data_IF_440759753142
#
_entry.id   IF_440759753142
#
_cell.length_a   1.000
_cell.length_b   1.000
_cell.length_c   1.000
_cell.angle_alpha   90.00
_cell.angle_beta   90.00
_cell.angle_gamma   90.00
#
_symmetry.space_group_name_H-M   'P 1'
#
loop_
_entity.id
_entity.type
_entity.pdbx_description
1 polymer ?
#
# COMPACT_ATOMS: atom_id res chain seq x y z
N UNK A 1 9.34 6.90 7.12
CA UNK A 1 10.13 5.85 6.47
C UNK A 1 11.04 5.69 7.98
N UNK A 2 11.29 4.30 8.59
CA UNK A 2 12.18 4.17 8.94
C UNK A 2 12.77 3.10 8.52
N UNK A 3 13.87 2.89 7.89
CA UNK A 3 15.18 1.89 7.37
C UNK A 3 15.79 1.97 9.17
N UNK A 4 15.70 0.51 9.26
CA UNK A 4 16.66 0.12 10.43
C UNK A 4 17.47 -0.98 9.64
N UNK A 5 19.02 -0.39 9.80
CA UNK A 5 19.88 -1.60 9.39
C UNK A 5 19.76 -3.23 10.75
N UNK A 6 19.20 -4.12 10.21
CA UNK A 6 19.50 -5.32 10.54
C UNK A 6 21.41 -5.21 11.48
N UNK A 7 21.44 -6.24 12.03
CA UNK A 7 22.73 -5.98 13.06
C UNK A 7 23.95 -6.34 12.30
N UNK A 8 23.67 -7.40 10.93
CA UNK A 8 24.26 -7.33 10.08
C UNK A 8 24.48 -6.27 8.77
N UNK A 9 23.90 -4.97 8.80
CA UNK A 9 23.91 -4.35 7.70
C UNK A 9 23.38 -4.15 6.59
N UNK A 10 22.33 -5.60 7.00
CA UNK A 10 21.27 -5.78 6.02
C UNK A 10 20.06 -5.21 5.47
N UNK A 11 19.84 -4.57 4.08
CA UNK A 11 18.62 -3.91 4.01
C UNK A 11 17.79 -4.70 4.20
N UNK A 12 16.94 -5.17 4.84
CA UNK A 12 15.94 -5.92 5.40
C UNK A 12 14.57 -5.29 4.92
N UNK A 13 13.49 -5.68 4.24
CA UNK A 13 12.18 -5.42 3.75
C UNK A 13 11.59 -5.74 5.18
N UNK A 14 10.68 -4.72 5.59
CA UNK A 14 9.73 -4.57 6.77
C UNK A 14 8.59 -5.17 6.61
N UNK A 15 7.85 -6.01 6.98
CA UNK A 15 6.35 -6.17 6.74
C UNK A 15 5.70 -5.17 7.51
N UNK A 16 4.83 -4.37 6.39
CA UNK A 16 3.87 -3.53 7.13
C UNK A 16 2.13 -3.57 6.60
N UNK A 17 1.72 -4.39 7.72
CA UNK A 17 -0.04 -4.89 7.63
C UNK A 17 -0.90 -3.82 8.15
N UNK A 18 -2.38 -3.20 7.36
CA UNK A 18 -2.78 -2.86 7.66
C UNK A 18 -3.88 -2.71 9.29
N UNK A 19 -4.08 -4.37 9.14
CA UNK A 19 -4.37 -5.02 10.68
C UNK A 19 -5.72 -4.53 10.10
N UNK A 20 -6.05 -4.75 9.39
CA UNK A 20 -7.87 -4.70 9.00
C UNK A 20 -8.03 -6.60 8.49
N UNK A 21 -9.05 -6.93 9.90
CA UNK A 21 -9.42 -7.79 9.50
C UNK A 21 -10.88 -8.00 8.95
N UNK A 22 -11.50 -7.08 8.35
CA UNK A 22 -12.60 -6.49 7.90
C UNK A 22 -12.75 -7.52 6.48
N UNK A 23 -13.43 -8.21 6.53
CA UNK A 23 -13.98 -9.15 4.48
C UNK A 23 -15.32 -8.43 4.29
N UNK A 24 -15.67 -7.67 4.65
CA UNK A 24 -16.41 -7.08 4.35
C UNK A 24 -16.88 -6.40 2.79
N UNK A 25 -16.81 -6.48 2.03
CA UNK A 25 -16.74 -5.95 0.09
C UNK A 25 -18.15 -4.34 1.03
N UNK A 26 -17.33 -3.45 0.85
CA UNK A 26 -17.98 -2.22 0.63
C UNK A 26 -17.30 -0.77 0.70
N UNK A 27 -18.01 -0.05 0.02
CA UNK A 27 -17.65 1.13 -0.57
C UNK A 27 -17.01 2.00 0.14
N UNK A 28 -15.70 2.73 -0.31
CA UNK A 28 -15.22 3.23 0.65
C UNK A 28 -15.59 4.25 1.34
N UNK A 29 -14.75 3.87 3.16
CA UNK A 29 -15.25 4.90 4.33
C UNK A 29 -14.28 5.60 4.53
N UNK A 30 -14.08 7.15 4.63
CA UNK A 30 -13.54 7.88 4.71
C UNK A 30 -12.80 7.62 6.44
N UNK A 31 -12.04 7.50 6.56
CA UNK A 31 -10.93 6.96 8.14
C UNK A 31 -10.71 5.46 8.27
N UNK A 32 -11.56 4.68 8.07
CA UNK A 32 -10.96 3.09 7.56
C UNK A 32 -9.89 2.78 6.67
N UNK A 33 -10.60 3.19 5.51
CA UNK A 33 -9.39 3.30 4.24
C UNK A 33 -8.04 4.05 3.98
N UNK A 34 -8.05 5.38 5.13
CA UNK A 34 -6.60 6.58 5.14
C UNK A 34 -5.39 5.73 5.16
N UNK A 35 -5.07 4.67 6.25
CA UNK A 35 -3.99 3.72 6.43
C UNK A 35 -3.54 3.27 5.03
N UNK A 36 -4.63 1.90 4.78
CA UNK A 36 -4.45 1.61 2.78
C UNK A 36 -4.17 2.37 1.81
N UNK A 37 -4.88 3.88 1.88
CA UNK A 37 -4.05 4.65 0.96
C UNK A 37 -2.87 5.11 0.94
N UNK A 38 -2.66 5.82 2.64
CA UNK A 38 -1.10 5.99 2.83
C UNK A 38 0.07 5.20 2.32
N UNK A 39 -0.29 3.52 2.52
CA UNK A 39 0.25 2.67 2.05
C UNK A 39 0.47 2.48 0.79
N UNK A 40 -0.51 2.71 0.13
CA UNK A 40 -0.45 2.68 -1.20
C UNK A 40 0.51 3.53 -2.10
N UNK A 41 0.27 4.90 -1.51
CA UNK A 41 1.52 5.92 -1.83
C UNK A 41 2.37 5.50 -1.88
N UNK A 42 3.21 5.22 -0.68
CA UNK A 42 3.94 5.09 -0.13
C UNK A 42 4.95 4.13 -1.07
N UNK A 43 4.01 3.25 -1.39
CA UNK A 43 4.53 1.89 -2.03
C UNK A 43 4.98 2.67 -3.63
N UNK A 44 3.99 3.15 -3.84
CA UNK A 44 3.95 3.97 -5.81
C UNK A 44 5.25 5.10 -5.56
N UNK A 45 5.45 5.89 -4.33
CA UNK A 45 6.86 6.62 -4.87
C UNK A 45 7.92 5.75 -4.20
N UNK A 46 7.91 4.71 -3.74
CA UNK A 46 8.97 3.64 -3.57
C UNK A 46 9.34 2.67 -4.74
N UNK A 47 8.37 2.67 -5.75
CA UNK A 47 8.21 1.63 -6.95
C UNK A 47 8.12 0.49 -6.43
N UNK A 48 7.31 0.31 -5.12
CA UNK A 48 7.46 -0.75 -4.65
C UNK A 48 5.82 -1.75 -5.23
N UNK A 49 5.71 -3.36 -5.01
CA UNK A 49 4.86 -3.71 -5.46
C UNK A 49 3.86 -4.04 -3.71
N UNK A 50 2.53 -3.75 -4.12
CA UNK A 50 1.94 -3.98 -2.65
C UNK A 50 1.06 -5.75 -2.87
N UNK A 51 0.75 -5.96 -2.01
CA UNK A 51 0.69 -7.20 -1.24
C UNK A 51 -0.45 -7.38 -0.70
N UNK A 52 -1.52 -7.91 -1.34
CA UNK A 52 -3.22 -8.01 -0.60
C UNK A 52 -3.09 -9.71 -0.70
N UNK A 53 -3.92 -10.23 0.32
CA UNK A 53 -4.43 -11.69 0.73
C UNK A 53 -6.22 -11.38 0.66
N UNK A 54 -6.25 -12.24 -0.86
CA UNK A 54 -7.48 -11.86 -0.95
C UNK A 54 -7.78 -14.01 -0.70
N UNK A 55 -8.36 -14.28 0.26
CA UNK A 55 -9.16 -15.86 0.52
C UNK A 55 -8.02 -17.19 0.23
N UNK A 56 -6.94 -16.64 1.18
CA UNK A 56 -5.99 -16.81 1.18
C UNK A 56 -5.03 -17.58 0.11
N UNK A 57 -5.08 -16.44 -0.65
CA UNK A 57 -3.98 -16.09 -2.24
C UNK A 57 -3.18 -14.75 -2.21
N UNK A 58 -2.23 -14.78 -1.43
CA UNK A 58 -1.29 -13.91 -1.80
C UNK A 58 -1.17 -13.26 -3.46
N UNK A 59 -2.13 -11.74 -3.98
CA UNK A 59 -1.97 -11.12 -5.00
C UNK A 59 -0.85 -10.08 -4.88
N UNK A 60 0.20 -9.93 -6.11
CA UNK A 60 0.72 -8.89 -5.62
C UNK A 60 0.77 -7.91 -6.75
N UNK A 61 0.48 -6.66 -6.64
CA UNK A 61 0.19 -5.66 -7.80
C UNK A 61 1.00 -4.27 -7.97
N UNK A 62 1.05 -3.38 -8.83
CA UNK A 62 1.70 -2.23 -8.85
C UNK A 62 0.72 -1.39 -7.68
N UNK A 63 1.21 -0.04 -7.25
CA UNK A 63 0.51 0.43 -6.55
C UNK A 63 -0.50 1.68 -6.73
N UNK A 64 -0.63 1.64 -8.39
CA UNK A 64 -1.72 2.13 -9.19
C UNK A 64 -2.96 1.10 -9.72
N UNK A 65 -2.60 0.20 -10.34
CA UNK A 65 -3.16 -1.04 -10.57
C UNK A 65 -4.33 -1.83 -9.21
N UNK A 66 -3.81 -1.48 -7.88
CA UNK A 66 -4.35 -1.90 -6.69
C UNK A 66 -4.95 -0.54 -6.02
N UNK A 67 -4.98 0.45 -6.55
CA UNK A 67 -5.69 1.79 -6.51
C UNK A 67 -6.30 1.98 -7.10
N UNK A 68 -6.52 1.64 -9.05
CA UNK A 68 -7.63 1.18 -9.74
C UNK A 68 -8.34 -0.10 -9.49
N UNK A 69 -8.39 -1.07 -8.46
CA UNK A 69 -9.17 -2.34 -8.26
C UNK A 69 -10.26 -1.20 -6.71
N UNK A 70 -9.66 -0.45 -6.61
CA UNK A 70 -10.24 0.18 -5.27
C UNK A 70 -11.00 1.50 -5.94
N UNK A 71 -10.84 1.88 -7.16
CA UNK A 71 -11.21 3.28 -7.64
C UNK A 71 -10.72 3.95 -7.18
N UNK A 72 -9.47 4.44 -6.60
CA UNK A 72 -8.42 5.90 -6.56
C UNK A 72 -7.24 5.99 -7.20
N UNK A 73 -7.59 5.47 -8.31
CA UNK A 73 -6.63 5.76 -9.32
C UNK A 73 -5.70 7.11 -9.27
N UNK A 74 -6.80 8.06 -9.99
CA UNK A 74 -6.52 9.07 -10.29
C UNK A 74 -5.65 9.87 -9.01
N UNK A 75 -6.36 9.75 -7.78
CA UNK A 75 -6.27 10.47 -6.25
C UNK A 75 -4.99 9.56 -6.11
N UNK A 76 -4.26 8.23 -6.19
CA UNK A 76 -3.17 7.76 -5.72
C UNK A 76 -2.21 8.30 -6.57
N UNK A 77 -2.14 8.49 -7.87
CA UNK A 77 -1.40 8.45 -9.13
C UNK A 77 -0.86 10.30 -8.98
N UNK A 78 -1.70 11.09 -8.63
CA UNK A 78 -1.37 12.27 -8.45
C UNK A 78 -0.63 12.68 -7.06
N UNK A 79 -1.15 12.23 -5.81
CA UNK A 79 -0.38 11.97 -4.54
C UNK A 79 1.38 11.22 -5.24
N UNK A 80 1.30 10.03 -5.83
CA UNK A 80 2.65 9.87 -5.87
C UNK A 80 3.20 10.24 -6.69
N UNK A 81 2.94 11.16 -7.81
CA UNK A 81 3.41 12.41 -8.47
C UNK A 81 4.29 13.62 -7.72
N UNK A 82 3.44 14.16 -6.61
CA UNK A 82 3.63 15.12 -5.90
C UNK A 82 4.67 14.30 -4.34
N UNK A 83 4.59 13.33 -4.77
CA UNK A 83 5.56 12.58 -3.28
C UNK A 83 6.60 12.04 -3.86
N UNK A 84 6.75 12.63 -5.32
CA UNK A 84 8.37 12.23 -6.05
C UNK A 84 9.08 13.19 -6.50
N UNK A 85 8.44 14.36 -6.02
CA UNK A 85 9.15 15.56 -6.16
C UNK A 85 10.34 16.38 -5.28
#
# INVERSE_FOLDING_TARGET
MLMRDDPSGDKVWQLKATGCAATTQSKFAPGHDAKLKSLIIQAGVGGHPVRRVVRDTVVSKDALRVAADLGWEDLVRDAIARGSS
#
